data_IF_112126599164
#
_entry.id   IF_112126599164
#
_cell.length_a   1.000
_cell.length_b   1.000
_cell.length_c   1.000
_cell.angle_alpha   90.00
_cell.angle_beta   90.00
_cell.angle_gamma   90.00
#
_symmetry.space_group_name_H-M   'P 1'
#
loop_
_entity.id
_entity.type
_entity.pdbx_description
1 polymer ?
#
# COMPACT_ATOMS: atom_id res chain seq x y z
N UNK A 1 29.70 -2.02 -0.33
CA UNK A 1 28.88 -3.19 -1.53
C UNK A 1 27.61 -3.03 -1.01
N UNK A 2 26.31 -1.89 -2.04
CA UNK A 2 25.24 -2.06 -1.67
C UNK A 2 24.64 -3.39 -2.26
N UNK A 3 24.02 -4.22 -1.23
CA UNK A 3 23.02 -5.63 -1.46
C UNK A 3 21.73 -5.01 -2.05
N UNK A 4 21.98 -6.20 -3.26
CA UNK A 4 20.43 -5.62 -4.05
C UNK A 4 19.44 -6.82 -3.77
N UNK A 5 19.95 -7.60 -2.44
CA UNK A 5 18.67 -8.47 -2.07
C UNK A 5 18.16 -7.80 -0.66
N UNK A 6 16.73 -8.24 -0.59
CA UNK A 6 16.37 -7.58 0.13
C UNK A 6 16.54 -8.80 1.64
N UNK A 7 16.35 -8.52 2.62
CA UNK A 7 16.79 -9.28 3.95
C UNK A 7 15.14 -9.84 4.83
N UNK A 8 15.29 -10.67 5.37
CA UNK A 8 13.98 -11.32 5.91
C UNK A 8 13.25 -10.10 6.73
N UNK A 9 14.01 -9.46 7.22
CA UNK A 9 13.07 -7.64 8.11
C UNK A 9 12.73 -7.16 7.04
N UNK A 10 13.27 -6.55 5.92
CA UNK A 10 12.77 -5.86 5.35
C UNK A 10 11.49 -6.64 4.23
N UNK A 11 11.30 -7.88 4.17
CA UNK A 11 10.57 -8.32 3.58
C UNK A 11 9.59 -8.36 4.29
N UNK A 12 9.47 -8.58 5.39
CA UNK A 12 8.36 -8.49 6.85
C UNK A 12 7.95 -7.05 7.18
N UNK A 13 8.94 -5.95 7.10
CA UNK A 13 8.46 -4.57 7.40
C UNK A 13 7.48 -4.35 6.06
N UNK A 14 8.11 -4.49 4.72
CA UNK A 14 7.27 -4.31 3.75
C UNK A 14 5.86 -5.07 3.76
N UNK A 15 5.61 -6.50 4.28
CA UNK A 15 4.66 -6.90 4.35
C UNK A 15 3.77 -6.48 5.06
N UNK A 16 4.48 -6.10 6.37
CA UNK A 16 3.47 -4.83 7.73
C UNK A 16 3.06 -3.72 6.67
N UNK A 17 3.51 -3.05 5.79
CA UNK A 17 3.42 -2.05 5.17
C UNK A 17 2.27 -2.15 4.49
N UNK A 18 2.21 -2.60 3.88
CA UNK A 18 1.35 -3.68 2.81
C UNK A 18 -0.22 -3.78 3.50
N UNK A 19 -0.59 -4.47 4.28
CA UNK A 19 -1.22 -4.52 5.15
C UNK A 19 -1.69 -3.22 5.95
N UNK A 20 -0.86 -2.59 6.55
CA UNK A 20 -1.06 -1.22 7.12
C UNK A 20 -1.75 -0.42 5.89
N UNK A 21 -1.57 -0.44 4.61
CA UNK A 21 -1.74 0.94 3.76
C UNK A 21 -3.47 0.01 2.98
N UNK A 22 -3.68 -1.19 3.17
CA UNK A 22 -4.43 -2.16 2.91
C UNK A 22 -5.93 -1.66 3.75
N UNK A 23 -5.47 -1.50 4.92
CA UNK A 23 -6.66 -1.50 6.20
C UNK A 23 -7.21 0.10 6.17
N UNK A 24 -5.85 1.20 5.47
CA UNK A 24 -5.74 2.55 5.72
C UNK A 24 -6.82 2.72 4.17
N UNK A 25 -6.79 2.13 3.26
CA UNK A 25 -7.61 2.00 1.89
C UNK A 25 -8.82 1.65 2.27
N UNK A 26 -9.07 0.73 2.95
CA UNK A 26 -10.66 0.67 3.30
C UNK A 26 -11.13 1.13 4.13
N UNK A 27 -10.95 1.78 5.04
CA UNK A 27 -10.92 2.83 6.23
C UNK A 27 -11.58 4.34 5.32
N UNK A 28 -10.73 4.84 4.87
CA UNK A 28 -10.93 5.86 3.15
C UNK A 28 -12.26 5.27 2.48
N UNK A 29 -12.14 4.36 1.76
CA UNK A 29 -13.56 4.07 1.46
C UNK A 29 -14.91 3.93 1.87
N UNK A 30 -14.94 3.62 3.57
CA UNK A 30 -15.70 3.73 4.51
C UNK A 30 -16.34 5.18 4.16
N UNK A 31 -15.43 6.00 5.06
CA UNK A 31 -15.76 7.21 4.86
C UNK A 31 -16.25 8.00 4.35
N UNK A 32 -15.73 7.98 2.34
CA UNK A 32 -16.28 8.62 1.59
C UNK A 32 -17.64 8.62 1.37
N UNK A 33 -18.44 7.24 1.86
CA UNK A 33 -19.87 6.74 2.26
C UNK A 33 -20.58 7.90 2.53
N UNK A 34 -19.73 8.37 4.15
CA UNK A 34 -20.53 9.52 4.90
C UNK A 34 -19.79 11.01 4.92
N UNK A 35 -18.97 11.37 3.89
CA UNK A 35 -18.52 12.72 3.25
C UNK A 35 -19.54 13.32 2.38
N UNK A 36 -20.47 14.50 3.12
CA UNK A 36 -21.13 15.24 2.34
C UNK A 36 -20.45 16.70 1.86
N UNK A 37 -19.97 17.38 2.14
CA UNK A 37 -19.20 17.94 1.39
C UNK A 37 -18.75 17.76 0.15
N UNK A 38 -18.89 18.35 -0.96
CA UNK A 38 -18.28 17.87 -2.18
C UNK A 38 -17.43 17.55 -2.36
N UNK A 39 -16.14 18.92 -2.13
CA UNK A 39 -15.05 19.33 -2.46
C UNK A 39 -13.85 18.05 -1.56
N UNK A 40 -14.38 17.93 -0.43
CA UNK A 40 -13.60 16.69 0.38
C UNK A 40 -14.02 15.55 -0.49
N UNK A 41 -15.08 14.81 -0.55
CA UNK A 41 -15.68 13.96 -1.54
C UNK A 41 -14.62 13.69 -2.51
N UNK A 42 -14.09 14.49 -3.38
CA UNK A 42 -13.48 14.45 -4.26
C UNK A 42 -11.85 14.51 -4.09
N UNK A 43 -11.36 14.87 -2.70
CA UNK A 43 -10.26 15.01 -2.34
C UNK A 43 -9.75 13.35 -1.92
N UNK A 44 -10.95 12.53 -1.07
CA UNK A 44 -11.02 11.37 -0.71
C UNK A 44 -10.92 10.49 -1.81
N UNK A 45 -11.72 10.55 -2.82
CA UNK A 45 -11.58 9.91 -4.22
C UNK A 45 -10.26 9.45 -4.48
N UNK A 46 -9.68 11.00 -5.02
CA UNK A 46 -8.42 10.73 -5.42
C UNK A 46 -7.17 10.69 -4.68
N UNK A 47 -7.32 10.73 -3.07
CA UNK A 47 -6.91 10.06 -1.78
C UNK A 47 -7.18 8.29 -2.20
N UNK A 48 -7.97 7.82 -2.32
CA UNK A 48 -8.35 6.22 -2.45
C UNK A 48 -7.67 5.68 -4.09
N UNK A 49 -7.44 6.35 -4.91
CA UNK A 49 -7.64 5.94 -6.53
C UNK A 49 -5.70 5.70 -6.30
N UNK A 50 -4.60 6.96 -5.54
CA UNK A 50 -3.10 7.00 -5.30
C UNK A 50 -2.89 5.59 -4.51
N UNK A 51 -3.87 6.04 -3.84
CA UNK A 51 -3.91 4.65 -2.77
C UNK A 51 -3.72 3.28 -2.92
N UNK A 52 -4.62 2.87 -4.53
CA UNK A 52 -4.75 1.54 -4.86
C UNK A 52 -3.23 1.46 -6.06
N UNK A 53 -3.48 2.84 -6.00
CA UNK A 53 -1.92 2.45 -6.64
C UNK A 53 -0.99 1.96 -6.12
N UNK A 54 -0.67 2.86 -5.07
CA UNK A 54 0.56 2.49 -4.09
C UNK A 54 0.66 0.92 -3.60
N UNK A 55 -0.63 0.69 -3.64
CA UNK A 55 -0.54 -0.62 -3.01
C UNK A 55 -0.22 -1.73 -3.72
N UNK A 56 -0.88 -1.71 -5.20
CA UNK A 56 -0.45 -2.84 -6.23
C UNK A 56 1.22 -2.21 -6.28
N UNK A 57 1.65 -1.53 -6.48
CA UNK A 57 3.07 -1.23 -6.28
C UNK A 57 4.17 -1.94 -5.59
N UNK A 58 3.41 -1.83 -4.24
CA UNK A 58 4.23 -2.33 -2.87
C UNK A 58 3.91 -3.55 -3.10
N UNK A 59 2.75 -4.23 -3.30
CA UNK A 59 2.26 -5.89 -3.55
C UNK A 59 3.85 -6.34 -4.56
N UNK A 60 4.16 -5.71 -5.35
CA UNK A 60 4.73 -6.13 -6.98
C UNK A 60 6.01 -6.15 -6.19
N UNK A 61 6.67 -5.38 -5.64
CA UNK A 61 7.66 -4.83 -4.85
C UNK A 61 7.98 -6.48 -4.07
N UNK A 62 6.83 -6.76 -3.23
CA UNK A 62 7.06 -7.40 -1.57
C UNK A 62 7.11 -9.17 -2.79
N UNK A 63 6.63 -9.63 -3.63
CA UNK A 63 6.41 -10.63 -4.43
C UNK A 63 7.76 -10.47 -4.84
N UNK A 64 8.56 -9.88 -5.63
CA UNK A 64 10.27 -10.05 -6.24
C UNK A 64 11.08 -9.40 -5.15
N UNK A 65 10.72 -9.00 -4.05
CA UNK A 65 11.91 -9.47 -2.77
C UNK A 65 11.34 -10.96 -1.86
N UNK A 66 10.44 -10.96 -1.76
CA UNK A 66 9.72 -12.47 -1.43
C UNK A 66 10.83 -13.89 -2.40
N UNK A 67 10.26 -13.22 -3.74
CA UNK A 67 11.12 -14.41 -4.73
C UNK A 67 12.94 -14.02 -4.69
N UNK A 68 13.55 -12.99 -4.73
CA UNK A 68 14.68 -13.63 -4.78
C UNK A 68 15.16 -13.62 -3.16
N UNK A 69 14.50 -13.90 -2.33
CA UNK A 69 14.38 -14.21 -0.80
C UNK A 69 15.13 -15.94 -0.98
N UNK A 70 14.13 -16.23 -2.00
CA UNK A 70 14.18 -17.89 -2.20
C UNK A 70 15.16 -18.70 -3.07
N UNK A 71 15.91 -17.73 -3.23
CA UNK A 71 17.45 -18.05 -4.18
C UNK A 71 18.32 -17.74 -3.68
#
# INVERSE_FOLDING_TARGET
MESNKFGVHEITDMRELVNFKGACLSQAKSRLEKVENPELKLLVQDSIQKGKQSLNQMKELLITASTQLKQ
#
